data_IF_981378304561
#
_entry.id   IF_981378304561
#
_cell.length_a   1.000
_cell.length_b   1.000
_cell.length_c   1.000
_cell.angle_alpha   90.00
_cell.angle_beta   90.00
_cell.angle_gamma   90.00
#
_symmetry.space_group_name_H-M   'P 1'
#
loop_
_entity.id
_entity.type
_entity.pdbx_description
1 polymer ?
#
# COMPACT_ATOMS: atom_id res chain seq x y z
N UNK A 1 -9.17 -33.96 30.31
CA UNK A 1 -9.42 -32.67 30.65
C UNK A 1 -8.90 -32.51 32.23
N UNK A 2 -9.26 -33.13 32.98
CA UNK A 2 -9.16 -32.55 34.40
C UNK A 2 -9.82 -34.52 34.90
N UNK A 3 -7.89 -34.51 36.03
CA UNK A 3 -8.17 -35.79 36.47
C UNK A 3 -8.68 -36.18 38.19
N UNK A 4 -9.77 -36.47 38.29
CA UNK A 4 -10.05 -36.40 40.21
C UNK A 4 -8.99 -37.24 40.48
N UNK A 5 -9.00 -36.48 41.59
CA UNK A 5 -7.33 -36.88 42.78
C UNK A 5 -8.28 -37.77 44.10
N UNK A 6 -7.98 -38.85 44.35
CA UNK A 6 -8.31 -39.86 45.17
C UNK A 6 -8.01 -39.34 46.50
N UNK A 7 -6.39 -38.38 46.44
CA UNK A 7 -6.04 -38.04 47.81
C UNK A 7 -6.77 -37.23 48.56
N UNK A 8 -7.79 -37.61 49.82
CA UNK A 8 -8.61 -36.71 50.42
C UNK A 8 -9.49 -35.48 50.12
N UNK A 9 -9.29 -34.83 48.79
CA UNK A 9 -9.98 -33.72 48.08
C UNK A 9 -9.65 -34.33 46.82
N UNK A 10 -11.97 -34.38 46.54
CA UNK A 10 -12.24 -34.55 45.29
C UNK A 10 -11.71 -33.09 44.20
N UNK A 11 -10.59 -32.44 44.45
CA UNK A 11 -9.96 -31.94 43.27
C UNK A 11 -9.83 -32.32 41.90
N UNK A 12 -10.33 -31.51 41.08
CA UNK A 12 -9.86 -32.16 39.08
C UNK A 12 -8.48 -31.32 39.30
N UNK A 13 -7.49 -31.85 38.81
CA UNK A 13 -5.92 -31.49 38.39
C UNK A 13 -6.14 -31.42 37.10
N UNK A 14 -5.35 -30.62 36.72
CA UNK A 14 -5.24 -30.36 34.99
C UNK A 14 -4.10 -31.74 34.63
N UNK A 15 -4.73 -32.44 33.66
CA UNK A 15 -3.33 -33.46 33.26
C UNK A 15 -2.82 -33.07 31.58
N UNK A 16 -1.14 -32.76 32.03
CA UNK A 16 -0.49 -32.52 31.14
C UNK A 16 -0.05 -33.50 29.89
N UNK A 17 -0.73 -35.02 30.38
CA UNK A 17 0.00 -35.85 29.46
C UNK A 17 -1.68 -36.57 28.77
N UNK A 18 -2.83 -35.49 29.00
CA UNK A 18 -4.03 -35.72 27.95
C UNK A 18 -3.96 -35.17 26.70
N UNK A 19 -3.35 -36.27 25.64
CA UNK A 19 -3.16 -35.75 23.86
C UNK A 19 -4.23 -35.08 23.71
N UNK A 20 -5.63 -34.59 24.00
CA UNK A 20 -6.65 -33.88 23.14
C UNK A 20 -6.60 -32.21 23.63
N UNK A 21 -5.98 -32.40 25.24
CA UNK A 21 -5.35 -30.90 25.72
C UNK A 21 -4.11 -30.44 24.97
N UNK A 22 -3.62 -31.23 25.04
CA UNK A 22 -1.99 -31.20 24.07
C UNK A 22 -2.26 -30.63 22.44
N UNK A 23 -3.46 -31.73 22.35
CA UNK A 23 -3.85 -31.26 20.80
C UNK A 23 -4.87 -29.57 20.42
N UNK A 24 -5.38 -29.15 21.24
CA UNK A 24 -5.94 -28.10 21.35
C UNK A 24 -4.91 -26.98 21.65
N UNK A 25 -4.11 -27.08 22.19
CA UNK A 25 -2.66 -26.03 22.31
C UNK A 25 -1.95 -25.91 21.48
N UNK A 26 -1.84 -26.80 20.65
CA UNK A 26 -1.37 -26.94 19.40
C UNK A 26 -1.97 -26.33 18.12
N UNK A 27 -3.32 -26.50 18.10
CA UNK A 27 -3.75 -26.37 17.33
C UNK A 27 -4.23 -24.67 17.54
N UNK A 28 -4.60 -24.15 18.67
CA UNK A 28 -4.80 -22.70 18.79
C UNK A 28 -3.78 -21.35 18.50
N UNK A 29 -2.10 -22.06 18.96
CA UNK A 29 -1.20 -21.67 18.30
C UNK A 29 -0.59 -21.65 16.80
N UNK A 30 -1.25 -22.74 16.89
CA UNK A 30 -1.46 -22.51 14.63
C UNK A 30 -2.09 -21.35 14.08
N UNK A 31 -3.26 -21.71 14.90
CA UNK A 31 -4.73 -20.79 14.24
C UNK A 31 -4.20 -19.54 14.60
N UNK A 32 -4.03 -19.10 15.40
CA UNK A 32 -3.38 -18.12 16.16
C UNK A 32 -2.23 -17.28 15.17
N UNK A 33 -1.05 -17.99 14.49
CA UNK A 33 -0.17 -18.17 13.76
C UNK A 33 -0.20 -17.63 12.14
N UNK A 34 -1.22 -17.92 12.07
CA UNK A 34 -2.16 -18.26 10.53
C UNK A 34 -2.90 -16.78 10.66
N UNK A 35 -3.77 -16.68 11.28
CA UNK A 35 -4.13 -15.38 11.78
C UNK A 35 -3.89 -14.50 11.96
N UNK A 36 -2.30 -14.27 12.90
CA UNK A 36 -1.54 -12.93 12.93
C UNK A 36 -1.10 -12.98 10.90
N UNK A 37 -0.28 -13.89 10.46
CA UNK A 37 0.08 -14.02 9.30
C UNK A 37 -0.87 -13.15 8.48
N UNK A 38 -1.89 -13.93 8.04
CA UNK A 38 -2.99 -13.51 7.47
C UNK A 38 -3.18 -11.99 7.11
N UNK A 39 -3.51 -11.65 8.84
CA UNK A 39 -3.49 -9.70 8.89
C UNK A 39 -2.71 -9.17 8.58
N UNK A 40 -1.16 -9.66 8.78
CA UNK A 40 -0.32 -8.43 8.25
C UNK A 40 -0.20 -8.94 6.43
N UNK A 41 0.08 -10.30 6.26
CA UNK A 41 0.16 -9.92 4.76
C UNK A 41 -1.14 -9.10 3.86
N UNK A 42 -2.57 -8.60 4.48
CA UNK A 42 -3.19 -8.15 3.84
C UNK A 42 -3.15 -6.99 4.19
N UNK A 43 -1.96 -6.30 4.71
CA UNK A 43 -1.38 -4.76 5.33
C UNK A 43 -0.83 -4.08 4.61
N UNK A 44 0.73 -5.14 3.99
CA UNK A 44 1.47 -4.61 3.82
C UNK A 44 1.70 -5.22 2.23
N UNK A 45 2.28 -3.88 0.88
CA UNK A 45 2.76 -4.30 0.00
C UNK A 45 3.90 -5.62 -0.57
N UNK A 46 3.57 -6.41 -1.24
CA UNK A 46 4.32 -6.93 -1.84
C UNK A 46 4.88 -6.80 -3.02
N UNK A 47 6.47 -6.44 -3.17
CA UNK A 47 7.16 -6.03 -4.71
C UNK A 47 6.56 -6.42 -5.85
N UNK A 48 5.24 -7.58 -6.30
CA UNK A 48 4.60 -7.43 -7.11
C UNK A 48 3.62 -6.56 -7.61
N UNK A 49 2.90 -6.91 -6.12
CA UNK A 49 1.82 -6.11 -5.97
C UNK A 49 2.01 -3.92 -6.49
N UNK A 50 3.27 -4.32 -5.72
CA UNK A 50 3.32 -2.58 -5.63
C UNK A 50 3.72 -1.91 -7.20
N UNK A 51 4.91 -3.26 -8.01
CA UNK A 51 4.82 -3.09 -9.08
C UNK A 51 3.58 -2.66 -10.28
N UNK A 52 2.57 -3.67 -10.01
CA UNK A 52 1.47 -4.09 -10.63
C UNK A 52 0.49 -2.55 -10.59
N UNK A 53 0.46 -2.36 -9.52
CA UNK A 53 -0.40 -0.98 -8.79
C UNK A 53 0.11 0.03 -9.20
N UNK A 54 1.26 0.29 -9.41
CA UNK A 54 1.96 1.73 -10.11
C UNK A 54 1.66 1.76 -11.54
N UNK A 55 2.23 0.35 -12.27
CA UNK A 55 1.73 0.32 -13.84
C UNK A 55 0.05 0.61 -14.04
N UNK A 56 -0.75 -0.24 -13.56
CA UNK A 56 -2.13 0.02 -13.97
C UNK A 56 -2.60 1.77 -13.23
N UNK A 57 -2.02 2.39 -12.03
CA UNK A 57 -2.51 3.40 -11.72
C UNK A 57 -2.08 4.93 -13.25
N UNK A 58 -0.75 4.23 -13.55
CA UNK A 58 0.10 4.90 -14.93
C UNK A 58 -1.25 4.90 -16.00
N UNK A 59 -1.39 3.50 -16.32
CA UNK A 59 -2.35 3.37 -17.35
C UNK A 59 -3.77 3.42 -17.42
N UNK A 60 -4.44 3.93 -16.03
CA UNK A 60 -5.57 4.61 -16.28
C UNK A 60 -6.21 5.82 -15.95
N UNK A 61 -4.57 6.71 -15.60
CA UNK A 61 -4.56 7.87 -15.71
C UNK A 61 -4.75 8.52 -17.10
N UNK A 62 -3.13 7.76 -17.97
CA UNK A 62 -3.17 8.38 -19.62
C UNK A 62 -4.79 7.83 -20.22
N UNK A 63 -5.56 6.75 -19.36
CA UNK A 63 -6.49 6.49 -20.51
C UNK A 63 -7.60 7.89 -20.54
N UNK A 64 -8.05 8.34 -20.13
CA UNK A 64 -9.01 9.46 -19.32
C UNK A 64 -8.52 10.68 -19.26
N UNK A 65 -8.93 11.94 -19.80
CA UNK A 65 -8.58 13.26 -19.11
C UNK A 65 -9.09 13.29 -18.14
N UNK A 66 -7.87 13.69 -17.78
CA UNK A 66 -8.34 14.14 -15.83
C UNK A 66 -8.62 15.54 -15.38
N UNK A 67 -8.94 15.77 -14.58
CA UNK A 67 -10.11 16.89 -14.34
C UNK A 67 -9.12 17.57 -12.91
N UNK A 68 -8.76 18.72 -13.28
CA UNK A 68 -8.00 19.69 -12.33
C UNK A 68 -8.54 20.47 -11.90
N UNK A 69 -8.48 21.17 -10.49
CA UNK A 69 -9.02 21.98 -10.04
C UNK A 69 -8.84 22.17 -8.41
N UNK A 70 -8.97 23.43 -7.71
CA UNK A 70 -8.72 23.79 -6.54
C UNK A 70 -9.02 22.56 -5.64
N UNK A 71 -10.14 22.10 -6.14
CA UNK A 71 -11.12 21.04 -4.82
C UNK A 71 -10.80 19.31 -4.99
N UNK A 72 -10.19 18.92 -5.88
CA UNK A 72 -9.73 17.80 -6.61
C UNK A 72 -8.54 17.48 -6.66
N UNK A 73 -7.61 18.49 -5.92
CA UNK A 73 -6.19 18.79 -5.72
C UNK A 73 -5.49 18.48 -7.02
N UNK A 74 -4.14 17.91 -6.73
CA UNK A 74 -2.98 18.10 -7.47
C UNK A 74 -2.47 17.02 -7.84
N UNK A 75 -1.62 16.68 -8.59
CA UNK A 75 -1.09 15.67 -9.68
C UNK A 75 -0.79 14.23 -8.30
N UNK A 76 -0.15 14.65 -7.47
CA UNK A 76 -0.06 14.05 -6.27
C UNK A 76 -0.66 13.32 -5.50
N UNK A 77 -2.17 14.40 -4.94
CA UNK A 77 -2.99 13.37 -4.78
C UNK A 77 -3.98 12.77 -5.87
N UNK A 78 -3.86 13.11 -7.08
CA UNK A 78 -4.99 11.90 -8.28
C UNK A 78 -3.58 11.02 -8.47
N UNK A 79 -2.32 10.72 -8.12
CA UNK A 79 -1.44 9.74 -8.53
C UNK A 79 -1.80 8.87 -7.40
N UNK A 80 -2.12 9.28 -6.12
CA UNK A 80 -2.33 8.02 -4.65
C UNK A 80 -3.61 7.48 -5.20
N UNK A 81 -4.57 8.39 -5.51
CA UNK A 81 -5.99 7.68 -5.64
C UNK A 81 -5.83 7.02 -6.73
N UNK A 82 -5.12 6.87 -8.08
CA UNK A 82 -5.31 6.14 -9.14
C UNK A 82 -4.27 4.91 -8.22
N UNK A 83 -3.18 5.26 -7.55
CA UNK A 83 -2.64 3.63 -7.14
C UNK A 83 -3.22 2.93 -5.91
N UNK A 84 -4.49 3.52 -4.96
CA UNK A 84 -5.03 3.14 -4.09
C UNK A 84 -6.30 2.23 -4.90
N UNK A 85 -6.80 3.08 -6.64
CA UNK A 85 -7.65 2.26 -6.78
C UNK A 85 -7.16 1.49 -7.88
N UNK A 86 -6.18 1.34 -8.14
CA UNK A 86 -5.61 -0.09 -9.24
C UNK A 86 -6.31 -1.44 -8.64
N UNK A 87 -6.62 -1.32 -7.72
CA UNK A 87 -6.83 -2.78 -6.98
C UNK A 87 -6.50 -4.03 -6.74
N UNK A 88 -4.86 -3.80 -6.35
CA UNK A 88 -3.60 -3.65 -6.32
C UNK A 88 -3.46 -3.70 -5.06
N UNK A 89 -2.70 -4.33 -3.33
CA UNK A 89 -2.14 -3.97 -2.67
C UNK A 89 -3.42 -3.91 -1.35
N UNK A 90 -2.78 -3.95 -0.16
CA UNK A 90 -3.59 -3.64 1.24
C UNK A 90 -4.84 -2.59 0.88
N UNK A 91 -5.59 -3.09 1.78
CA UNK A 91 -7.09 -2.57 1.80
C UNK A 91 -7.14 -1.12 2.25
N UNK A 92 -6.30 -1.21 3.19
CA UNK A 92 -5.91 0.57 3.91
C UNK A 92 -4.47 0.88 3.59
N UNK A 93 -3.94 1.24 2.42
CA UNK A 93 -3.44 1.99 2.04
C UNK A 93 -1.98 2.06 2.59
N UNK A 94 -1.22 1.15 2.32
CA UNK A 94 -0.07 0.45 3.21
C UNK A 94 0.94 1.10 2.90
N UNK A 95 1.43 2.72 3.96
CA UNK A 95 2.19 3.06 3.97
C UNK A 95 2.62 4.05 2.69
N UNK A 96 1.63 4.27 1.94
CA UNK A 96 1.87 5.31 0.19
C UNK A 96 2.70 6.69 0.24
N UNK A 97 3.74 6.72 -0.07
CA UNK A 97 4.31 8.12 -0.13
C UNK A 97 4.49 8.50 -1.62
N UNK A 98 4.12 9.52 -1.96
CA UNK A 98 4.01 10.52 -3.04
C UNK A 98 4.78 11.62 -2.63
N UNK A 99 5.58 12.56 -3.21
CA UNK A 99 6.56 13.08 -2.91
C UNK A 99 6.57 13.82 -4.61
N UNK A 100 6.49 15.29 -4.23
CA UNK A 100 7.51 15.99 -5.87
C UNK A 100 9.02 16.01 -5.58
N UNK A 101 9.74 15.54 -6.40
CA UNK A 101 10.95 15.65 -7.05
C UNK A 101 11.53 16.71 -7.55
N UNK A 102 11.09 17.67 -8.26
CA UNK A 102 11.35 18.35 -8.74
C UNK A 102 12.01 19.65 -8.09
N UNK A 103 13.45 19.86 -8.36
CA UNK A 103 14.02 21.03 -7.45
C UNK A 103 13.59 22.31 -7.59
N UNK A 104 12.39 23.24 -7.32
CA UNK A 104 12.68 24.81 -8.25
C UNK A 104 13.97 25.62 -8.07
N UNK A 105 15.00 25.06 -7.42
CA UNK A 105 16.21 25.84 -8.17
C UNK A 105 17.03 25.14 -9.04
N UNK A 106 16.61 23.25 -9.51
CA UNK A 106 17.27 23.30 -10.62
C UNK A 106 17.37 23.77 -12.04
N UNK A 107 18.30 24.01 -12.40
CA UNK A 107 18.16 24.70 -13.97
C UNK A 107 17.97 23.93 -14.61
N UNK A 108 18.64 22.62 -14.47
CA UNK A 108 18.62 21.45 -15.76
C UNK A 108 17.71 21.00 -15.95
N UNK A 109 16.14 21.09 -14.66
CA UNK A 109 15.34 20.50 -14.69
C UNK A 109 14.28 20.90 -16.00
N UNK A 110 13.41 19.30 -16.33
CA UNK A 110 12.45 20.04 -17.63
C UNK A 110 11.13 20.54 -17.75
N UNK A 111 10.99 22.09 -17.70
CA UNK A 111 10.08 22.46 -17.22
C UNK A 111 9.25 22.19 -18.14
N UNK A 112 8.72 21.20 -18.62
CA UNK A 112 8.08 20.47 -19.67
C UNK A 112 6.79 19.07 -18.94
N UNK A 113 7.48 19.04 -17.82
CA UNK A 113 7.06 17.64 -17.00
C UNK A 113 6.93 18.28 -15.67
N UNK A 114 6.22 17.26 -14.43
CA UNK A 114 6.75 17.46 -13.03
C UNK A 114 6.88 16.26 -13.16
N UNK A 115 8.13 15.87 -11.70
CA UNK A 115 8.60 14.82 -11.26
C UNK A 115 7.97 14.21 -10.30
N UNK A 116 7.69 13.17 -9.90
CA UNK A 116 7.04 12.66 -8.44
C UNK A 116 8.18 11.41 -8.14
N UNK A 117 8.18 11.57 -7.18
CA UNK A 117 8.91 10.09 -6.32
C UNK A 117 7.91 9.43 -5.65
N UNK A 118 7.79 8.16 -6.22
CA UNK A 118 6.54 7.17 -5.28
C UNK A 118 6.95 6.06 -5.10
N UNK A 119 6.61 5.66 -3.64
CA UNK A 119 6.89 4.79 -2.71
C UNK A 119 6.01 3.97 -1.72
N UNK A 120 6.52 3.01 -1.14
CA UNK A 120 5.44 2.37 0.04
C UNK A 120 6.36 1.79 0.86
N UNK A 121 6.11 2.25 1.86
CA UNK A 121 6.65 1.63 3.42
C UNK A 121 7.60 0.27 3.82
N UNK A 122 6.18 -1.00 2.80
CA UNK A 122 6.77 -2.05 2.92
C UNK A 122 8.02 -2.85 1.80
N UNK A 123 8.31 -1.72 1.23
CA UNK A 123 9.21 -2.32 -0.10
C UNK A 123 10.04 -1.00 -0.65
N UNK A 124 11.38 -1.67 -1.16
CA UNK A 124 12.19 -0.97 -1.18
C UNK A 124 12.10 0.04 -2.58
N UNK A 125 11.66 -0.75 -3.72
CA UNK A 125 11.40 -0.25 -4.86
C UNK A 125 10.49 1.55 -4.78
N UNK A 126 11.26 2.20 -5.48
CA UNK A 126 10.79 3.20 -5.53
C UNK A 126 10.64 3.62 -7.04
N UNK A 127 9.74 4.41 -7.33
CA UNK A 127 9.69 4.71 -8.81
C UNK A 127 9.58 6.40 -8.92
N UNK A 128 10.35 6.59 -10.17
CA UNK A 128 10.53 8.30 -10.46
C UNK A 128 9.45 7.92 -11.82
N UNK A 129 8.32 8.88 -11.59
CA UNK A 129 7.17 9.09 -12.32
C UNK A 129 7.25 10.39 -12.78
N UNK A 130 7.46 11.29 -14.22
CA UNK A 130 7.61 12.26 -15.23
C UNK A 130 6.14 12.57 -15.41
N UNK A 131 5.48 13.62 -15.33
CA UNK A 131 3.98 13.87 -15.66
C UNK A 131 3.88 14.93 -16.52
N UNK A 132 3.27 14.66 -17.58
CA UNK A 132 3.78 15.63 -19.02
C UNK A 132 1.71 15.60 -19.35
N UNK A 133 1.45 16.98 -19.69
CA UNK A 133 2.12 18.65 -19.48
C UNK A 133 2.12 18.95 -17.98
N UNK A 134 2.96 19.91 -17.49
CA UNK A 134 3.20 20.22 -15.83
C UNK A 134 1.67 20.86 -15.23
N UNK A 135 1.05 20.49 -14.36
CA UNK A 135 0.51 21.19 -13.67
C UNK A 135 0.20 22.61 -14.02
N UNK A 136 -1.41 22.87 -14.79
CA UNK A 136 -1.74 24.01 -14.80
C UNK A 136 -2.05 25.16 -13.31
N UNK A 137 -1.65 26.27 -12.86
CA UNK A 137 -2.21 27.28 -12.33
C UNK A 137 -3.61 27.31 -12.23
N UNK A 138 -3.70 26.50 -11.71
CA UNK A 138 -4.99 26.54 -11.72
C UNK A 138 -6.16 26.69 -10.71
N UNK A 139 -5.88 28.18 -9.97
CA UNK A 139 -6.84 28.78 -9.25
C UNK A 139 -8.46 29.07 -8.95
N UNK A 140 -9.12 29.04 -10.15
CA UNK A 140 -9.86 29.26 -10.27
C UNK A 140 -10.83 28.30 -11.38
N UNK A 141 -10.19 27.30 -12.06
CA UNK A 141 -11.21 27.14 -13.23
C UNK A 141 -10.76 25.21 -13.34
N UNK A 142 -11.60 24.57 -13.56
CA UNK A 142 -11.87 23.18 -13.91
C UNK A 142 -10.98 23.22 -14.97
N UNK A 143 -9.74 22.28 -15.63
CA UNK A 143 -9.35 22.34 -16.32
C UNK A 143 -9.22 20.87 -16.69
N UNK A 144 -9.99 20.02 -18.06
CA UNK A 144 -9.27 18.95 -18.26
C UNK A 144 -8.38 18.87 -19.27
N UNK A 145 -7.05 18.00 -18.58
CA UNK A 145 -6.23 17.36 -19.61
C UNK A 145 -5.50 16.49 -19.80
N UNK A 146 -5.09 15.75 -20.90
CA UNK A 146 -5.05 14.24 -21.14
C UNK A 146 -3.24 14.30 -20.28
N UNK A 147 -2.88 13.25 -19.87
CA UNK A 147 -1.68 13.64 -19.01
C UNK A 147 -1.22 12.11 -20.14
N UNK A 148 0.56 12.48 -19.97
CA UNK A 148 1.17 11.30 -20.76
C UNK A 148 2.84 11.43 -19.22
N UNK A 149 2.59 9.45 -19.00
CA UNK A 149 3.24 9.97 -17.85
C UNK A 149 4.61 8.76 -18.20
N UNK A 150 5.78 9.12 -17.96
CA UNK A 150 7.12 7.78 -18.05
C UNK A 150 7.25 7.52 -16.75
N UNK A 151 7.28 6.48 -16.76
CA UNK A 151 8.29 5.95 -15.07
C UNK A 151 9.53 5.11 -15.18
N UNK A 152 10.29 5.61 -14.50
CA UNK A 152 11.37 4.46 -14.06
C UNK A 152 11.51 3.83 -12.96
N UNK A 153 12.21 2.63 -12.78
CA UNK A 153 12.15 1.85 -11.67
C UNK A 153 13.15 2.77 -10.63
N UNK A 154 13.25 3.19 -10.15
CA UNK A 154 14.53 4.30 -8.98
C UNK A 154 13.74 5.13 -8.09
N UNK A 155 14.65 6.16 -7.34
CA UNK A 155 14.49 7.31 -6.54
C UNK A 155 14.69 8.43 -8.25
N UNK A 156 13.90 9.76 -8.01
CA UNK A 156 14.44 10.62 -8.41
C UNK A 156 15.46 11.04 -7.62
#
# INVERSE_FOLDING_TARGET
>A
MFIRSDWGTSRYVYNPRNPVGMGLIIGSLLFAAVAMYSLRASSSWSEGEWRDAVHAAVRDLEATPQTLGSWTGGYQSMIRDAVEESGEGPTSGGGLHIEEADDPYDKDADPSVDLFEVRAEDVETAFCLSVSPPEPDSVLTRVEVSLSISFEEGRC
#
